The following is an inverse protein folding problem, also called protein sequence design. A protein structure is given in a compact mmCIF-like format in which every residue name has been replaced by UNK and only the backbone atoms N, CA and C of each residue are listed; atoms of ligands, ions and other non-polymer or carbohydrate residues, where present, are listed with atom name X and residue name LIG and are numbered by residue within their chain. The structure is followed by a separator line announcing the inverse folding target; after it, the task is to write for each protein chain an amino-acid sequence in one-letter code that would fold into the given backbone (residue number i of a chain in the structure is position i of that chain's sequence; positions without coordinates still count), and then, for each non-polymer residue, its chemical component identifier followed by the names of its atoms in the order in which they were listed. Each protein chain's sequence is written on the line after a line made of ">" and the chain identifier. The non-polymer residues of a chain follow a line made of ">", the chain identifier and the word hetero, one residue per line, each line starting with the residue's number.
data_IF_070174841771
#
_entry.id   IF_070174841771
#
_cell.length_a   1.000
_cell.length_b   1.000
_cell.length_c   1.000
_cell.angle_alpha   90.00
_cell.angle_beta   90.00
_cell.angle_gamma   90.00
#
_symmetry.space_group_name_H-M   'P 1'
#
loop_
_entity.id
_entity.type
_entity.pdbx_description
1 polymer ?
#
# COMPACT_ATOMS: atom_id res chain seq x y z
N UNK A 1 26.21 12.79 -23.64
CA UNK A 1 25.03 12.89 -22.58
C UNK A 1 24.29 11.81 -22.91
N UNK A 2 23.91 11.27 -21.66
CA UNK A 2 22.98 10.59 -21.36
C UNK A 2 23.35 9.19 -20.62
N UNK A 3 23.85 9.73 -19.25
CA UNK A 3 24.00 8.60 -17.96
C UNK A 3 23.28 8.06 -17.28
N UNK A 4 21.74 8.16 -18.27
CA UNK A 4 20.91 7.37 -17.53
C UNK A 4 20.14 6.03 -17.62
N UNK A 5 20.85 5.34 -18.49
CA UNK A 5 20.78 4.25 -19.18
C UNK A 5 21.55 3.08 -18.59
N UNK A 6 22.28 2.96 -17.41
CA UNK A 6 23.30 2.29 -16.48
C UNK A 6 22.21 1.89 -15.52
N UNK A 7 21.15 1.24 -15.64
CA UNK A 7 20.67 0.33 -14.26
C UNK A 7 21.30 -0.92 -14.29
N UNK A 8 21.86 -1.22 -12.94
CA UNK A 8 22.68 -2.88 -12.90
C UNK A 8 21.55 -3.74 -13.09
N UNK A 9 21.62 -4.75 -14.01
CA UNK A 9 20.83 -5.86 -13.75
C UNK A 9 20.87 -6.54 -12.48
N UNK A 10 19.94 -6.39 -12.27
CA UNK A 10 19.26 -6.66 -10.46
C UNK A 10 18.35 -8.43 -10.61
N UNK A 11 18.73 -8.88 -12.00
CA UNK A 11 18.01 -9.85 -12.44
C UNK A 11 18.52 -11.25 -11.26
N UNK A 12 19.65 -11.56 -10.91
CA UNK A 12 20.11 -12.57 -9.87
C UNK A 12 19.57 -12.45 -8.75
N UNK A 13 19.45 -11.28 -8.20
CA UNK A 13 19.53 -10.45 -6.88
C UNK A 13 17.53 -10.85 -6.93
N UNK A 14 16.99 -10.52 -7.74
CA UNK A 14 15.68 -11.13 -7.87
C UNK A 14 15.21 -12.95 -7.72
N UNK A 15 16.11 -13.15 -8.27
CA UNK A 15 16.12 -14.94 -8.34
C UNK A 15 16.31 -15.26 -6.95
N UNK A 16 16.95 -14.44 -5.92
CA UNK A 16 17.88 -15.31 -4.50
C UNK A 16 16.89 -14.73 -3.17
N UNK A 17 16.07 -13.61 -3.98
CA UNK A 17 14.88 -13.19 -3.09
C UNK A 17 14.09 -13.64 -2.44
N UNK A 18 14.00 -14.53 -0.98
CA UNK A 18 13.48 -15.40 -0.34
C UNK A 18 12.31 -14.68 0.63
N UNK A 19 12.13 -13.77 0.53
CA UNK A 19 10.90 -12.86 1.64
C UNK A 19 9.47 -12.75 0.40
N UNK A 20 8.64 -12.89 1.32
CA UNK A 20 7.23 -12.80 0.28
C UNK A 20 7.15 -11.27 -0.68
N UNK A 21 6.87 -11.20 -1.54
CA UNK A 21 7.03 -9.79 -2.49
C UNK A 21 5.15 -9.37 -2.92
N UNK A 22 4.29 -8.34 -2.36
CA UNK A 22 3.37 -8.40 -3.45
C UNK A 22 3.74 -7.21 -4.00
N UNK A 23 3.47 -6.91 -5.12
CA UNK A 23 3.87 -5.88 -6.51
C UNK A 23 2.30 -5.44 -6.87
N UNK A 24 2.23 -3.89 -6.86
CA UNK A 24 1.55 -3.80 -7.73
C UNK A 24 1.70 -2.70 -8.70
N UNK A 25 0.99 -2.78 -9.84
CA UNK A 25 1.48 -2.37 -11.14
C UNK A 25 -0.31 -1.22 -11.67
N UNK A 26 0.01 -0.36 -12.37
CA UNK A 26 -1.04 0.24 -12.90
C UNK A 26 -1.23 -0.37 -13.84
N UNK A 27 -2.58 -0.27 -14.86
CA UNK A 27 -2.53 -0.80 -16.24
C UNK A 27 -1.89 0.16 -17.05
N UNK A 28 -2.16 1.52 -17.22
CA UNK A 28 -1.89 2.51 -18.05
C UNK A 28 0.17 2.63 -17.53
N UNK A 29 0.44 2.38 -16.58
CA UNK A 29 1.57 2.69 -15.98
C UNK A 29 2.87 2.61 -17.31
N UNK A 30 3.75 3.52 -17.77
CA UNK A 30 4.69 3.13 -18.25
C UNK A 30 5.88 2.27 -17.95
N UNK A 31 5.36 1.59 -16.53
CA UNK A 31 6.75 0.49 -15.78
C UNK A 31 6.00 -0.58 -16.02
N UNK A 32 4.76 -0.64 -16.64
CA UNK A 32 3.79 -2.25 -16.70
C UNK A 32 4.49 -3.46 -17.11
N UNK A 33 5.41 -3.36 -18.64
CA UNK A 33 6.34 -4.17 -19.09
C UNK A 33 7.17 -4.85 -18.28
N UNK A 34 7.64 -3.68 -17.27
CA UNK A 34 9.00 -3.65 -16.84
C UNK A 34 8.83 -4.59 -15.72
N UNK A 35 7.59 -4.09 -15.02
CA UNK A 35 6.85 -4.99 -13.50
C UNK A 35 6.71 -6.06 -13.97
N UNK A 36 5.99 -6.48 -15.35
CA UNK A 36 6.03 -8.24 -15.49
C UNK A 36 7.01 -8.61 -16.00
N UNK A 37 8.30 -8.05 -16.45
CA UNK A 37 9.55 -8.81 -16.77
C UNK A 37 10.12 -9.06 -15.69
N UNK A 38 10.29 -7.88 -14.48
CA UNK A 38 10.45 -8.26 -13.04
C UNK A 38 10.23 -9.42 -12.11
N UNK A 39 8.64 -9.31 -12.42
CA UNK A 39 7.98 -10.21 -11.69
C UNK A 39 8.21 -11.61 -11.98
N UNK A 40 8.51 -11.51 -13.55
CA UNK A 40 8.72 -13.10 -14.03
C UNK A 40 10.12 -13.37 -13.72
N UNK A 41 11.01 -13.03 -12.89
CA UNK A 41 12.82 -13.53 -12.26
C UNK A 41 12.07 -13.73 -10.58
N UNK A 42 11.19 -13.59 -10.08
CA UNK A 42 10.96 -13.60 -9.00
C UNK A 42 10.27 -15.04 -8.55
N UNK A 43 10.71 -15.77 -7.38
CA UNK A 43 10.09 -17.33 -7.24
C UNK A 43 8.33 -17.18 -7.03
N UNK A 44 7.74 -17.45 -7.99
CA UNK A 44 6.01 -17.50 -7.52
C UNK A 44 5.04 -18.16 -6.52
N UNK A 45 6.35 -19.05 -5.86
CA UNK A 45 5.69 -19.26 -4.90
C UNK A 45 5.65 -17.84 -3.31
N UNK A 46 6.79 -17.22 -3.76
CA UNK A 46 7.15 -15.95 -2.77
C UNK A 46 6.59 -14.27 -3.36
N UNK A 47 5.91 -14.64 -4.60
CA UNK A 47 5.35 -13.65 -5.18
C UNK A 47 4.18 -13.38 -5.54
N UNK A 48 3.47 -12.30 -5.61
CA UNK A 48 2.10 -11.73 -5.94
C UNK A 48 2.04 -10.65 -6.67
N UNK A 49 1.58 -10.44 -8.32
CA UNK A 49 1.20 -9.49 -9.02
C UNK A 49 -0.02 -9.34 -8.87
N UNK A 50 -0.15 -8.11 -8.32
CA UNK A 50 -1.83 -7.15 -8.68
C UNK A 50 -2.00 -6.30 -9.73
N UNK A 51 -2.57 -6.06 -10.90
CA UNK A 51 -2.30 -5.46 -11.92
C UNK A 51 -3.98 -4.76 -11.59
N UNK A 52 -3.68 -3.23 -11.71
CA UNK A 52 -4.80 -2.24 -11.04
C UNK A 52 -5.25 -1.55 -12.06
N UNK A 53 -6.31 -1.73 -12.56
CA UNK A 53 -7.17 -1.06 -13.37
C UNK A 53 -7.46 0.19 -13.83
N UNK A 54 -7.43 0.95 -14.90
CA UNK A 54 -7.73 2.40 -14.93
C UNK A 54 -6.94 3.35 -13.64
N UNK A 55 -5.74 2.52 -13.67
CA UNK A 55 -4.33 3.07 -12.93
C UNK A 55 -3.10 3.73 -13.58
N UNK A 56 -2.55 4.79 -13.62
CA UNK A 56 -0.93 5.18 -13.61
C UNK A 56 -0.01 4.35 -12.87
N UNK A 57 1.03 5.76 -12.82
CA UNK A 57 2.07 5.12 -12.02
C UNK A 57 2.19 5.14 -10.35
N UNK A 58 1.45 5.78 -9.84
CA UNK A 58 1.13 5.90 -8.86
C UNK A 58 -0.54 5.28 -8.06
N UNK A 59 -0.38 3.97 -8.08
CA UNK A 59 -1.47 3.18 -7.86
C UNK A 59 -1.84 3.74 -5.98
N UNK A 60 -0.96 3.87 -4.97
CA UNK A 60 -1.32 4.47 -3.74
C UNK A 60 -2.06 5.77 -3.81
N UNK A 61 -1.78 6.35 -4.46
CA UNK A 61 -2.21 7.78 -4.37
C UNK A 61 -4.19 7.52 -5.52
N UNK A 62 -3.96 7.33 -7.08
CA UNK A 62 -4.86 7.17 -7.83
C UNK A 62 -5.74 6.08 -7.44
N UNK A 63 -5.60 4.90 -6.98
CA UNK A 63 -6.32 3.73 -6.01
C UNK A 63 -5.91 2.84 -4.93
N UNK A 64 -6.00 3.92 -3.65
CA UNK A 64 -5.57 3.33 -2.24
C UNK A 64 -6.53 2.34 -2.01
N UNK A 65 -7.84 2.23 -2.29
CA UNK A 65 -8.81 0.79 -1.56
C UNK A 65 -8.13 -0.03 -3.05
N UNK A 66 -8.18 -0.23 -3.96
CA UNK A 66 -7.25 -1.37 -4.85
C UNK A 66 -6.47 -2.44 -4.06
N UNK A 67 -5.64 -1.61 -3.07
CA UNK A 67 -4.36 -2.19 -2.62
C UNK A 67 -4.78 -3.06 -1.03
N UNK A 68 -6.10 -2.58 -0.40
CA UNK A 68 -6.58 -2.91 0.99
C UNK A 68 -6.77 -4.24 1.04
N UNK A 69 -7.77 -5.24 -0.02
CA UNK A 69 -7.54 -6.26 0.27
C UNK A 69 -6.56 -7.41 0.09
N UNK A 70 -5.69 -6.98 -1.38
CA UNK A 70 -4.92 -7.60 -1.73
C UNK A 70 -3.27 -7.67 -0.37
N UNK A 71 -3.61 -6.20 0.14
CA UNK A 71 -2.25 -5.73 1.38
C UNK A 71 -2.75 -6.93 2.57
N UNK A 72 -4.66 -6.77 2.74
CA UNK A 72 -4.63 -7.69 3.92
C UNK A 72 -4.29 -9.15 3.67
N UNK A 73 -4.61 -9.54 2.44
CA UNK A 73 -4.34 -10.92 2.31
C UNK A 73 -2.94 -11.50 2.68
N UNK A 74 -2.04 -10.75 2.03
CA UNK A 74 -0.61 -10.81 2.27
C UNK A 74 -0.18 -10.81 3.69
N UNK A 75 -0.70 -9.76 4.54
CA UNK A 75 -0.60 -9.66 5.94
C UNK A 75 -0.99 -11.03 6.64
N UNK A 76 -2.34 -11.38 6.23
CA UNK A 76 -2.54 -12.70 6.36
C UNK A 76 -1.58 -14.33 6.17
N UNK A 77 -1.17 -13.79 5.14
CA UNK A 77 0.02 -15.40 5.05
C UNK A 77 1.56 -14.92 5.73
N UNK A 78 1.19 -14.23 6.41
CA UNK A 78 2.59 -13.74 7.25
C UNK A 78 2.31 -14.02 8.80
N UNK A 79 0.36 -13.55 9.10
CA UNK A 79 0.57 -14.07 10.38
C UNK A 79 0.60 -12.97 11.28
N UNK A 80 0.72 -11.91 10.36
CA UNK A 80 0.54 -10.58 11.05
C UNK A 80 -0.83 -9.96 11.43
N UNK A 81 -1.94 -10.16 9.89
CA UNK A 81 -2.88 -9.69 10.30
C UNK A 81 -3.67 -10.54 11.29
N UNK A 82 -3.96 -9.87 12.60
CA UNK A 82 -4.96 -10.68 13.64
C UNK A 82 -6.43 -9.94 13.16
N UNK A 83 -7.51 -10.24 12.94
CA UNK A 83 -8.76 -9.87 12.77
C UNK A 83 -8.91 -8.91 13.75
N UNK A 84 -9.16 -7.80 13.63
CA UNK A 84 -9.99 -6.58 14.99
C UNK A 84 -11.19 -7.47 15.42
N UNK A 85 -10.51 -8.05 16.04
CA UNK A 85 -11.92 -8.18 17.06
C UNK A 85 -11.96 -7.19 17.81
N UNK A 86 -12.94 -6.41 17.81
CA UNK A 86 -13.90 -5.39 18.37
C UNK A 86 -14.52 -6.56 19.19
N UNK A 87 -14.04 -6.96 19.84
CA UNK A 87 -14.54 -7.74 21.18
C UNK A 87 -15.07 -5.89 22.07
N UNK A 88 -16.41 -5.44 21.73
CA UNK A 88 -16.84 -4.50 23.00
C UNK A 88 -17.01 -5.12 24.56
N UNK A 89 -15.68 -6.06 24.71
CA UNK A 89 -15.68 -6.32 26.62
C UNK A 89 -15.25 -5.56 27.00
N UNK A 90 -15.93 -4.72 27.79
CA UNK A 90 -15.89 -3.57 28.80
C UNK A 90 -14.45 -4.52 29.78
N UNK A 91 -13.76 -5.64 29.72
CA UNK A 91 -12.82 -6.10 30.85
C UNK A 91 -11.16 -5.92 30.82
N UNK A 92 -10.73 -6.65 29.71
CA UNK A 92 -9.87 -6.58 29.35
C UNK A 92 -8.64 -5.44 28.73
N UNK A 93 -7.87 -5.05 29.35
CA UNK A 93 -6.75 -4.05 28.97
C UNK A 93 -5.71 -4.04 27.76
N UNK A 94 -5.59 -5.38 27.26
CA UNK A 94 -4.80 -5.54 26.48
C UNK A 94 -4.78 -6.95 25.26
N UNK A 95 -5.52 -5.96 23.69
CA UNK A 95 -5.29 -6.90 22.54
C UNK A 95 -6.49 -6.80 21.85
N UNK A 96 -6.30 -6.11 20.20
CA UNK A 96 -5.65 -5.55 19.77
C UNK A 96 -5.80 -4.43 18.76
N UNK A 97 -4.60 -3.45 18.54
CA UNK A 97 -5.12 -2.12 18.43
C UNK A 97 -5.68 -1.65 17.22
N UNK A 98 -6.85 -1.85 16.94
CA UNK A 98 -7.66 -0.94 15.99
C UNK A 98 -8.38 0.44 16.71
N UNK A 99 -7.67 1.29 16.73
CA UNK A 99 -7.81 2.23 17.19
C UNK A 99 -9.13 3.47 16.55
N UNK A 100 -9.75 3.25 17.27
CA UNK A 100 -11.26 3.64 16.31
C UNK A 100 -11.05 5.15 15.58
N UNK A 101 -11.75 4.98 14.65
CA UNK A 101 -11.00 6.60 13.45
C UNK A 101 -11.81 7.85 14.27
N UNK A 102 -12.75 7.72 14.90
CA UNK A 102 -12.80 9.05 15.68
C UNK A 102 -11.55 9.34 16.63
N UNK A 103 -10.64 8.62 17.06
CA UNK A 103 -9.50 8.67 17.71
C UNK A 103 -8.53 9.37 17.50
N UNK A 104 -8.73 9.39 15.87
CA UNK A 104 -7.77 10.23 15.30
C UNK A 104 -8.51 11.86 14.94
N UNK A 105 -9.86 11.95 15.23
CA UNK A 105 -10.57 13.43 14.96
C UNK A 105 -9.36 14.96 16.09
N UNK A 106 -9.37 15.52 15.46
CA UNK A 106 -7.94 16.45 15.88
C UNK A 106 -9.00 17.21 17.65
N UNK A 107 -10.40 16.47 17.74
CA UNK A 107 -11.21 16.80 18.79
C UNK A 107 -10.58 15.86 20.04
N UNK A 108 -10.74 14.29 19.47
CA UNK A 108 -10.24 13.74 20.45
C UNK A 108 -8.29 13.42 20.33
N UNK A 109 -7.34 14.20 20.01
CA UNK A 109 -6.40 14.23 20.04
C UNK A 109 -6.21 15.49 20.98
N UNK A 110 -6.79 16.59 21.81
CA UNK A 110 -7.16 17.36 22.17
C UNK A 110 -6.34 18.54 21.76
N UNK A 111 -6.69 18.42 20.22
CA UNK A 111 -6.06 19.61 19.06
C UNK A 111 -7.29 20.58 18.78
N UNK A 112 -7.13 21.85 19.50
CA UNK A 112 -8.43 22.66 19.13
C UNK A 112 -7.58 23.42 17.44
N UNK A 113 -8.10 22.78 17.02
CA UNK A 113 -7.30 23.47 15.12
C UNK A 113 -8.81 24.42 15.10
N UNK A 114 -7.93 25.98 14.85
CA UNK A 114 -9.02 26.48 13.86
C UNK A 114 -8.94 26.64 12.53
N UNK A 115 -10.48 26.67 12.21
CA UNK A 115 -10.67 26.22 10.28
C UNK A 115 -9.32 27.58 9.70
N UNK A 116 -8.63 27.09 8.87
CA UNK A 116 -7.23 27.62 8.22
C UNK A 116 -8.38 28.35 6.89
N UNK A 117 -8.67 29.58 6.96
CA UNK A 117 -9.10 30.46 5.78
C UNK A 117 -8.32 30.44 4.46
N UNK A 118 -8.92 29.27 3.78
CA UNK A 118 -8.38 29.29 2.59
C UNK A 118 -8.73 29.91 1.25
N UNK A 119 -8.38 30.91 1.04
CA UNK A 119 -8.92 31.09 -0.08
C UNK A 119 -9.02 30.67 -1.28
N UNK A 120 -10.38 29.78 -1.52
CA UNK A 120 -10.98 29.08 -2.77
C UNK A 120 -11.09 30.43 -3.78
N UNK A 121 -10.49 30.22 -4.72
CA UNK A 121 -10.76 31.12 -5.88
C UNK A 121 -11.99 30.22 -6.63
N UNK A 122 -13.19 30.92 -6.36
CA UNK A 122 -14.09 30.20 -7.23
C UNK A 122 -13.98 30.54 -8.66
N UNK A 123 -13.30 30.25 -9.65
CA UNK A 123 -13.56 30.32 -10.92
C UNK A 123 -14.44 29.61 -11.65
N UNK A 124 -15.27 29.86 -11.97
CA UNK A 124 -17.27 30.32 -12.48
C UNK A 124 -16.24 29.77 -14.10
#
# INVERSE_FOLDING_TARGET
>A
MDLLHWRPDITQGLRKLKCRSLIFVGESSPFHSEALHMTSKLDRRFSALVEVQACGSMVTEEQPDAMLIPLEYFLMGFGFYRPSQCNVSPRSPLSPTSISPELFSPESMGLKLKPIKTRFSEEV
#
